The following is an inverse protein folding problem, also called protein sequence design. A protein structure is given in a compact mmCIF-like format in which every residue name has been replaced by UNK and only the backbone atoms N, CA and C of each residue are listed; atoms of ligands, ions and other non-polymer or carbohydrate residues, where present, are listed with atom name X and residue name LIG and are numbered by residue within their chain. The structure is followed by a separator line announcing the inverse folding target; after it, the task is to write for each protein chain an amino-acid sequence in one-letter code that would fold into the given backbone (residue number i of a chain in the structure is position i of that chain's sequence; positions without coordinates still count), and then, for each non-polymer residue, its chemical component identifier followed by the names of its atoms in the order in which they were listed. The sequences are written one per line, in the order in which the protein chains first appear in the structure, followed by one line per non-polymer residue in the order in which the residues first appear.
data_IF_824529454448
#
_entry.id   IF_824529454448
#
_cell.length_a   1.000
_cell.length_b   1.000
_cell.length_c   1.000
_cell.angle_alpha   90.00
_cell.angle_beta   90.00
_cell.angle_gamma   90.00
#
_symmetry.space_group_name_H-M   'P 1'
#
loop_
_entity.id
_entity.type
_entity.pdbx_description
1 polymer ?
#
# COMPACT_ATOMS: atom_id res chain seq x y z
N UNK A 1 17.45 -10.78 15.33
CA UNK A 1 17.69 -9.63 15.02
C UNK A 1 17.36 -9.45 13.62
N UNK A 2 16.04 -8.88 13.26
CA UNK A 2 15.66 -8.35 11.55
C UNK A 2 16.23 -7.08 11.56
N UNK A 3 16.46 -7.27 9.99
CA UNK A 3 17.54 -5.92 9.67
C UNK A 3 17.34 -5.64 8.04
N UNK A 4 17.53 -4.31 7.98
CA UNK A 4 18.09 -4.12 6.27
C UNK A 4 19.09 -4.57 5.38
N UNK A 5 19.50 -4.73 4.27
CA UNK A 5 20.29 -5.73 3.79
C UNK A 5 21.51 -4.78 4.10
N UNK A 6 21.68 -3.52 4.36
CA UNK A 6 22.62 -2.31 4.38
C UNK A 6 22.86 -2.06 5.58
N UNK A 7 21.92 -2.71 6.79
CA UNK A 7 22.19 -2.29 8.22
C UNK A 7 22.96 -2.83 8.94
N UNK A 8 23.51 -4.23 8.55
CA UNK A 8 24.55 -5.19 9.01
C UNK A 8 24.99 -4.74 10.02
N UNK A 9 24.74 -5.53 11.61
CA UNK A 9 25.45 -5.33 12.89
C UNK A 9 26.60 -6.28 12.87
N UNK A 10 27.97 -5.15 12.74
CA UNK A 10 28.96 -5.90 13.01
C UNK A 10 29.52 -6.78 14.10
N UNK A 11 29.03 -6.19 15.18
CA UNK A 11 29.58 -6.87 16.64
C UNK A 11 28.86 -8.21 16.66
N UNK A 12 28.14 -8.87 15.58
CA UNK A 12 27.80 -10.11 15.81
C UNK A 12 28.49 -11.29 15.31
N UNK A 13 29.12 -11.96 15.80
CA UNK A 13 30.27 -13.36 15.84
C UNK A 13 29.20 -14.10 15.13
N UNK A 14 29.78 -14.50 14.24
CA UNK A 14 29.40 -15.66 12.86
C UNK A 14 27.81 -16.00 13.31
N UNK A 15 27.29 -14.87 13.27
CA UNK A 15 25.65 -15.23 12.92
C UNK A 15 25.32 -16.49 12.33
N UNK A 16 23.67 -16.80 12.20
CA UNK A 16 22.98 -17.58 11.70
C UNK A 16 22.20 -16.33 10.53
N UNK A 17 22.61 -16.38 9.48
CA UNK A 17 21.90 -15.19 8.62
C UNK A 17 20.51 -15.58 7.44
N UNK A 18 19.42 -15.19 7.99
CA UNK A 18 18.63 -15.97 6.98
C UNK A 18 18.03 -14.36 6.29
N UNK A 19 17.68 -14.67 4.93
CA UNK A 19 17.27 -13.90 4.03
C UNK A 19 15.85 -14.21 3.61
N UNK A 20 15.35 -12.93 3.76
CA UNK A 20 13.49 -13.19 3.49
C UNK A 20 13.52 -12.28 1.80
N UNK A 21 12.97 -13.33 1.22
CA UNK A 21 12.80 -12.65 -0.48
C UNK A 21 11.42 -13.01 -0.76
N UNK A 22 10.81 -12.60 0.23
CA UNK A 22 9.10 -12.39 0.10
C UNK A 22 8.39 -13.33 -0.74
N UNK A 23 6.75 -13.41 -1.15
CA UNK A 23 6.24 -13.89 -1.60
C UNK A 23 6.75 -14.80 -2.99
N UNK A 24 6.49 -15.86 -3.72
CA UNK A 24 6.54 -16.33 -4.66
C UNK A 24 4.99 -16.58 -5.56
N UNK A 25 5.07 -16.47 -6.51
CA UNK A 25 3.66 -16.42 -7.11
C UNK A 25 2.48 -17.50 -6.88
N UNK A 26 2.65 -18.71 -6.75
CA UNK A 26 2.03 -19.39 -5.42
C UNK A 26 1.58 -19.05 -4.49
N UNK A 27 2.60 -18.63 -3.44
CA UNK A 27 2.14 -17.67 -2.15
C UNK A 27 1.31 -16.52 -2.52
N UNK A 28 1.16 -15.71 -3.61
CA UNK A 28 0.88 -14.43 -3.77
C UNK A 28 -0.83 -15.03 -3.87
N UNK A 29 -1.11 -16.06 -5.29
CA UNK A 29 -2.41 -16.19 -5.57
C UNK A 29 -2.80 -16.74 -4.30
N UNK A 30 -2.29 -18.36 -3.58
CA UNK A 30 -2.36 -18.57 -2.01
C UNK A 30 -3.47 -17.48 -1.14
N UNK A 31 -2.53 -16.12 -1.14
CA UNK A 31 -2.57 -15.36 -0.05
C UNK A 31 -3.92 -14.41 -0.60
N UNK A 32 -4.08 -13.85 -1.86
CA UNK A 32 -5.36 -13.36 -2.85
C UNK A 32 -6.73 -13.94 -2.13
N UNK A 33 -6.36 -15.20 -2.46
CA UNK A 33 -7.75 -16.23 -2.38
C UNK A 33 -7.98 -16.54 -1.12
N UNK A 34 -7.24 -16.29 0.01
CA UNK A 34 -7.81 -16.51 1.60
C UNK A 34 -8.05 -15.35 1.82
N UNK A 35 -7.30 -14.14 1.73
CA UNK A 35 -7.78 -12.40 1.71
C UNK A 35 -9.26 -12.26 1.33
N UNK A 36 -9.35 -12.59 -0.11
CA UNK A 36 -10.80 -12.81 -0.50
C UNK A 36 -12.08 -13.80 0.04
N UNK A 37 -11.80 -14.43 0.60
CA UNK A 37 -12.56 -16.22 0.91
C UNK A 37 -12.42 -16.56 -0.47
N UNK A 38 -11.97 -16.91 -1.44
CA UNK A 38 -11.95 -17.45 -3.20
C UNK A 38 -13.75 -16.38 -3.41
N UNK A 39 -13.67 -15.21 -3.39
CA UNK A 39 -14.41 -15.01 -4.19
C UNK A 39 -13.97 -14.63 -5.41
N UNK A 40 -14.99 -13.97 -6.33
CA UNK A 40 -14.59 -13.00 -8.16
C UNK A 40 -13.69 -12.09 -7.51
N UNK A 41 -13.71 -11.68 -6.92
CA UNK A 41 -12.34 -10.48 -6.87
C UNK A 41 -11.07 -10.74 -6.65
N UNK A 42 -10.82 -11.95 -5.93
CA UNK A 42 -9.19 -12.69 -6.19
C UNK A 42 -8.71 -12.84 -7.84
N UNK A 43 -10.05 -13.33 -8.39
CA UNK A 43 -10.07 -13.67 -9.66
C UNK A 43 -9.42 -12.08 -10.29
N UNK A 44 -10.09 -11.30 -10.57
CA UNK A 44 -9.92 -9.52 -10.77
C UNK A 44 -8.76 -9.06 -10.58
N UNK A 45 -8.25 -9.21 -9.06
CA UNK A 45 -7.12 -8.76 -8.73
C UNK A 45 -6.01 -9.30 -9.62
N UNK A 46 -5.95 -10.77 -9.70
CA UNK A 46 -5.07 -11.71 -9.94
C UNK A 46 -4.75 -11.27 -11.67
N UNK A 47 -5.83 -11.17 -12.03
CA UNK A 47 -6.13 -10.99 -13.43
C UNK A 47 -4.62 -9.54 -13.48
N UNK A 48 -5.35 -8.50 -12.69
CA UNK A 48 -4.89 -6.76 -13.02
C UNK A 48 -3.03 -7.02 -12.46
N UNK A 49 -2.62 -7.74 -11.97
CA UNK A 49 -1.30 -7.93 -11.26
C UNK A 49 -0.92 -8.97 -12.39
N UNK A 50 -1.20 -10.07 -12.99
CA UNK A 50 -0.81 -10.14 -14.00
C UNK A 50 -0.55 -9.51 -15.29
N UNK A 51 -1.34 -8.83 -15.70
CA UNK A 51 -1.56 -7.77 -16.55
C UNK A 51 -0.26 -6.69 -16.73
N UNK A 52 0.06 -6.10 -15.49
CA UNK A 52 0.87 -5.41 -15.12
C UNK A 52 2.07 -5.58 -14.56
N UNK A 53 2.82 -5.39 -15.45
CA UNK A 53 4.78 -5.73 -15.11
C UNK A 53 5.10 -5.26 -13.45
N UNK A 54 4.98 -3.80 -13.39
CA UNK A 54 5.22 -2.99 -12.30
C UNK A 54 4.51 -3.90 -10.99
N UNK A 55 3.32 -3.88 -10.59
CA UNK A 55 2.22 -4.24 -9.62
C UNK A 55 2.69 -5.91 -9.43
N UNK A 56 2.95 -6.78 -10.67
CA UNK A 56 3.35 -8.31 -10.44
C UNK A 56 4.82 -8.41 -9.29
N UNK A 57 5.51 -7.41 -9.66
CA UNK A 57 6.79 -7.50 -9.23
C UNK A 57 6.78 -6.82 -7.86
N UNK A 58 5.83 -5.56 -7.67
CA UNK A 58 5.57 -5.68 -6.00
C UNK A 58 5.09 -6.73 -5.31
N UNK A 59 3.87 -7.05 -5.92
CA UNK A 59 3.33 -8.11 -5.22
C UNK A 59 4.38 -9.10 -4.59
N UNK A 60 5.39 -8.79 -5.34
CA UNK A 60 6.40 -10.02 -4.69
C UNK A 60 6.58 -9.89 -2.81
N UNK A 61 6.83 -8.44 -2.86
CA UNK A 61 6.61 -7.83 -1.33
C UNK A 61 5.79 -8.12 -0.71
N UNK A 62 5.41 -8.69 0.47
CA UNK A 62 3.69 -9.05 1.70
C UNK A 62 3.07 -7.53 1.87
N UNK A 63 3.65 -6.01 2.36
CA UNK A 63 3.39 -5.30 2.28
C UNK A 63 2.50 -4.67 0.87
N UNK A 64 2.97 -4.42 -0.23
CA UNK A 64 2.43 -4.12 -1.39
C UNK A 64 0.88 -4.86 -2.23
N UNK A 65 1.17 -6.13 -1.48
CA UNK A 65 0.34 -7.18 -2.02
C UNK A 65 -0.53 -6.88 -0.63
N UNK A 66 -0.46 -7.09 -0.02
CA UNK A 66 -1.62 -6.57 1.07
C UNK A 66 -2.40 -5.49 0.90
N UNK A 67 -1.82 -4.34 0.41
CA UNK A 67 -2.12 -2.93 0.35
C UNK A 67 -2.78 -3.00 -1.06
N UNK A 68 -2.63 -4.31 -2.75
CA UNK A 68 -3.47 -4.20 -3.49
C UNK A 68 -5.10 -4.88 -3.14
N UNK A 69 -5.01 -6.14 -1.74
CA UNK A 69 -5.66 -6.58 -1.76
C UNK A 69 -6.49 -5.42 -0.83
N UNK A 70 -6.24 -4.25 0.07
CA UNK A 70 -7.01 -3.32 0.15
C UNK A 70 -8.06 -2.64 -0.94
N UNK A 71 -6.85 -2.30 -1.72
CA UNK A 71 -7.44 -1.14 -2.37
C UNK A 71 -8.99 -2.01 -3.51
N UNK A 72 -8.36 -3.19 -3.95
CA UNK A 72 -9.27 -3.87 -4.56
C UNK A 72 -10.57 -3.84 -4.12
N UNK A 73 -10.49 -4.25 -2.71
CA UNK A 73 -11.80 -4.39 -1.94
C UNK A 73 -12.51 -2.78 -1.58
N UNK A 74 -11.88 -1.90 -1.50
CA UNK A 74 -13.01 -0.41 -1.42
C UNK A 74 -13.06 -0.26 -2.82
N UNK A 75 -12.49 -0.41 -3.95
CA UNK A 75 -13.15 -0.12 -5.76
C UNK A 75 -14.43 -0.93 -5.66
N UNK A 76 -14.60 -1.37 -5.10
CA UNK A 76 -16.01 -1.84 -4.95
C UNK A 76 -17.23 -1.05 -4.68
N UNK A 77 -17.04 0.15 -3.81
CA UNK A 77 -17.70 0.72 -3.47
C UNK A 77 -17.98 2.39 -3.94
N UNK A 78 -17.17 2.62 -4.92
CA UNK A 78 -16.80 3.55 -5.73
C UNK A 78 -16.84 2.96 -7.11
N UNK A 79 -17.83 3.96 -7.70
CA UNK A 79 -18.19 3.14 -9.21
C UNK A 79 -17.89 3.45 -10.29
N UNK A 80 -16.23 4.60 -10.41
CA UNK A 80 -15.83 5.33 -11.08
C UNK A 80 -14.39 4.80 -11.49
N UNK A 81 -14.06 4.38 -13.18
CA UNK A 81 -12.91 4.35 -13.57
C UNK A 81 -12.20 3.26 -13.05
N UNK A 82 -12.58 2.16 -13.91
CA UNK A 82 -11.57 1.11 -14.12
C UNK A 82 -10.24 0.84 -14.73
N UNK A 83 -10.58 1.91 -16.22
CA UNK A 83 -9.79 1.63 -17.30
C UNK A 83 -8.51 2.04 -17.22
N UNK A 84 -7.79 3.06 -16.27
CA UNK A 84 -6.45 4.11 -15.95
C UNK A 84 -5.35 3.14 -15.01
N UNK A 85 -6.04 1.81 -14.61
CA UNK A 85 -5.63 1.45 -13.71
C UNK A 85 -3.75 0.22 -14.46
N UNK A 86 -4.14 -0.11 -15.69
CA UNK A 86 -3.32 -0.83 -16.56
C UNK A 86 -1.48 -0.34 -16.36
N UNK A 87 -1.38 1.05 -16.22
CA UNK A 87 -0.59 1.41 -16.03
C UNK A 87 0.28 2.59 -14.14
N UNK A 88 -0.04 1.77 -13.58
CA UNK A 88 0.24 2.16 -12.65
C UNK A 88 1.46 2.57 -11.94
N UNK A 89 2.07 3.77 -11.81
CA UNK A 89 3.30 4.31 -11.52
C UNK A 89 3.21 3.62 -9.69
N UNK A 90 4.45 3.72 -8.97
CA UNK A 90 4.34 3.45 -7.51
C UNK A 90 4.06 4.66 -6.59
N UNK A 91 4.40 5.84 -7.15
CA UNK A 91 3.71 7.55 -6.83
C UNK A 91 2.40 7.48 -6.82
N UNK A 92 1.56 7.11 -8.11
CA UNK A 92 0.29 7.03 -7.89
C UNK A 92 -0.30 6.03 -6.89
N UNK A 93 0.12 4.86 -6.47
CA UNK A 93 -0.51 4.12 -5.54
C UNK A 93 -0.07 4.60 -4.36
N UNK A 94 0.85 4.87 -3.77
CA UNK A 94 0.70 5.89 -2.70
C UNK A 94 0.02 7.22 -2.58
N UNK A 95 -0.29 7.90 -3.54
CA UNK A 95 -1.60 9.13 -4.27
C UNK A 95 -3.15 8.46 -3.40
N UNK A 96 -3.37 6.60 -4.14
CA UNK A 96 -4.29 6.31 -4.00
C UNK A 96 -4.56 6.40 -2.41
N UNK A 97 -3.49 5.31 -2.49
CA UNK A 97 -3.84 5.01 -0.16
C UNK A 97 -3.51 6.62 0.23
N UNK A 98 -3.06 6.76 0.14
CA UNK A 98 -3.46 8.79 1.37
C UNK A 98 -4.87 9.03 1.04
N UNK A 99 -4.93 9.27 -0.56
CA UNK A 99 -6.55 9.70 -0.40
C UNK A 99 -7.66 8.47 -0.04
N UNK A 100 -7.30 7.67 -0.55
CA UNK A 100 -8.44 6.70 0.58
C UNK A 100 -8.28 6.65 1.86
N UNK A 101 -7.05 7.12 2.64
CA UNK A 101 -6.75 7.15 3.77
C UNK A 101 -7.97 8.81 4.63
N UNK A 102 -7.54 9.29 3.76
CA UNK A 102 -8.35 10.81 4.05
C UNK A 102 -10.20 10.73 4.36
N UNK A 103 -10.24 9.76 2.77
CA UNK A 103 -11.37 9.62 2.89
C UNK A 103 -12.26 9.27 4.27
N UNK A 104 -11.61 8.13 4.33
CA UNK A 104 -11.42 7.45 5.39
C UNK A 104 -11.84 7.98 6.99
N UNK A 105 -10.62 8.65 7.42
CA UNK A 105 -11.03 10.19 8.23
C UNK A 105 -11.92 11.12 8.28
N UNK A 106 -12.16 11.42 6.95
CA UNK A 106 -13.60 12.41 6.71
C UNK A 106 -14.87 11.86 6.99
N UNK A 107 -14.97 10.62 6.38
CA UNK A 107 -16.16 9.68 7.07
C UNK A 107 -16.49 9.44 8.32
N UNK A 108 -15.36 9.27 8.79
CA UNK A 108 -15.37 9.04 10.63
C UNK A 108 -15.59 9.89 11.53
N UNK A 109 -15.36 11.62 11.04
CA UNK A 109 -15.12 12.57 11.76
C UNK A 109 -16.68 13.41 11.07
N UNK A 110 -16.62 13.16 10.28
CA UNK A 110 -18.70 13.74 9.57
C UNK A 110 -19.57 13.42 9.74
N UNK A 111 -19.59 11.81 9.70
CA UNK A 111 -20.16 10.89 9.47
C UNK A 111 -20.76 10.98 7.81
N UNK A 112 -21.34 9.91 7.33
CA UNK A 112 -21.57 8.86 6.27
C UNK A 112 -22.79 10.31 5.48
N UNK A 113 -22.87 11.34 5.47
CA UNK A 113 -23.61 11.96 4.97
C UNK A 113 -23.26 13.25 4.70
N UNK A 114 -21.85 13.69 4.49
CA UNK A 114 -21.03 14.07 3.62
C UNK A 114 -19.90 13.95 2.56
N UNK A 115 -20.67 14.12 1.39
CA UNK A 115 -20.27 13.60 0.34
C UNK A 115 -19.17 14.84 -0.24
N UNK A 116 -18.06 14.65 0.47
CA UNK A 116 -16.60 15.16 -0.07
C UNK A 116 -16.14 15.22 -1.51
N UNK A 117 -16.06 16.49 -2.15
CA UNK A 117 -15.07 16.40 -3.31
C UNK A 117 -13.68 16.07 -3.36
N UNK A 118 -13.55 14.55 -3.96
CA UNK A 118 -12.43 14.28 -4.28
C UNK A 118 -11.07 14.97 -4.44
N UNK A 119 -11.56 16.02 -5.07
CA UNK A 119 -10.83 17.26 -5.83
C UNK A 119 -10.01 17.80 -4.79
N UNK A 120 -11.26 18.27 -3.74
CA UNK A 120 -10.62 18.91 -2.46
C UNK A 120 -10.14 17.89 -1.48
N UNK A 121 -10.11 16.85 -1.32
CA UNK A 121 -9.83 16.17 0.02
C UNK A 121 -8.39 16.70 0.62
N UNK A 122 -7.22 16.95 -0.87
CA UNK A 122 -5.72 17.16 -0.23
C UNK A 122 -5.66 18.51 0.39
N UNK A 123 -6.77 19.44 -0.02
CA UNK A 123 -6.83 20.95 0.57
C UNK A 123 -7.25 20.67 2.20
N UNK A 124 -8.07 19.52 2.34
CA UNK A 124 -8.63 19.82 3.51
C UNK A 124 -7.64 19.32 4.95
N UNK A 125 -6.97 18.40 4.20
CA UNK A 125 -5.69 17.68 5.16
C UNK A 125 -4.07 18.21 4.56
N UNK A 126 -4.16 19.29 4.10
CA UNK A 126 -3.12 19.74 3.82
C UNK A 126 -1.74 20.32 5.16
N UNK A 127 -3.14 20.70 5.42
CA UNK A 127 -1.66 21.05 6.67
C UNK A 127 -1.09 20.00 7.84
N UNK A 128 -1.97 19.23 7.75
CA UNK A 128 -1.87 17.94 8.61
C UNK A 128 -0.79 17.06 7.53
N UNK A 129 -0.82 16.60 6.80
CA UNK A 129 0.36 16.17 5.93
C UNK A 129 1.75 16.81 5.59
N UNK A 130 1.58 18.40 5.64
CA UNK A 130 2.72 19.21 5.66
C UNK A 130 3.29 19.01 6.77
N UNK A 131 2.66 18.65 7.74
CA UNK A 131 2.84 18.54 9.69
C UNK A 131 3.85 17.55 9.25
N UNK A 132 2.90 16.40 8.83
CA UNK A 132 3.51 14.60 9.46
C UNK A 132 4.74 14.60 8.51
N UNK A 133 5.02 15.40 7.27
CA UNK A 133 6.05 15.10 6.21
C UNK A 133 7.12 15.68 6.67
N UNK A 134 7.43 17.09 7.22
CA UNK A 134 8.33 17.95 7.89
C UNK A 134 8.97 16.85 9.33
N UNK A 135 7.91 16.64 9.92
CA UNK A 135 7.94 15.35 10.79
C UNK A 135 9.05 14.28 9.97
N UNK A 136 8.60 13.46 9.30
CA UNK A 136 8.76 12.53 8.65
C UNK A 136 10.51 13.33 7.97
N UNK A 137 10.59 13.73 7.55
CA UNK A 137 11.79 14.20 6.75
C UNK A 137 13.10 14.26 8.24
N UNK A 138 12.72 15.41 9.25
CA UNK A 138 13.52 15.49 10.25
C UNK A 138 14.04 14.48 10.53
N UNK A 139 13.22 13.24 11.11
CA UNK A 139 13.37 12.15 11.62
C UNK A 139 14.06 10.95 10.57
N UNK A 140 13.83 11.51 9.51
CA UNK A 140 15.19 10.51 8.48
C UNK A 140 16.27 11.23 8.69
N UNK A 141 16.36 12.63 8.51
CA UNK A 141 17.96 13.13 8.90
C UNK A 141 18.51 12.95 10.09
N UNK A 142 17.93 12.85 11.22
CA UNK A 142 18.67 12.09 12.41
C UNK A 142 18.85 10.55 11.97
N UNK A 143 18.62 9.72 11.14
CA UNK A 143 18.65 8.49 11.60
C UNK A 143 17.92 7.88 12.10
N UNK A 144 16.62 8.38 12.87
CA UNK A 144 15.64 7.74 13.54
C UNK A 144 14.71 7.17 12.81
N UNK A 145 15.18 6.18 12.33
CA UNK A 145 14.05 4.92 11.47
C UNK A 145 13.84 4.27 12.90
N UNK A 146 12.01 4.65 13.15
CA UNK A 146 11.56 3.94 13.54
C UNK A 146 11.44 2.31 13.41
#
# INVERSE_FOLDING_TARGET
MTNRPNAMCEYLNNPRILNVFGFQSQDIQNYVNVYFKNNNESNTLMKKLNNNRSLKLLSHTSLYLRLFCYLSRQDKSSSSNNDKRDEMTLSQLYEILLKSYMKWNWMKSNGLNNKLNDDRIFNVFEMEVDYLSAITWEGLKCGRNY
#
